data_IF_341520337049
#
_entry.id   IF_341520337049
#
_cell.length_a   1.000
_cell.length_b   1.000
_cell.length_c   1.000
_cell.angle_alpha   90.00
_cell.angle_beta   90.00
_cell.angle_gamma   90.00
#
_symmetry.space_group_name_H-M   'P 1'
#
loop_
_entity.id
_entity.type
_entity.pdbx_description
1 polymer ?
#
# COMPACT_ATOMS: atom_id res chain seq x y z
N UNK A 1 0.02 0.19 24.37
CA UNK A 1 -0.11 1.19 22.99
C UNK A 1 -0.64 2.35 22.55
N UNK A 2 -1.88 2.38 23.34
CA UNK A 2 -2.91 3.21 23.31
C UNK A 2 -2.25 5.06 24.01
N UNK A 3 -0.94 4.77 25.36
CA UNK A 3 -0.95 5.68 26.23
C UNK A 3 0.40 6.63 25.47
N UNK A 4 0.65 6.23 24.24
CA UNK A 4 1.65 7.57 23.68
C UNK A 4 1.12 7.91 22.53
N UNK A 5 -0.09 7.47 22.18
CA UNK A 5 -0.81 8.26 21.08
C UNK A 5 -1.76 9.29 21.46
N UNK A 6 -2.06 10.09 23.14
CA UNK A 6 -2.41 10.81 23.40
C UNK A 6 -2.18 12.11 23.77
N UNK A 7 -0.77 12.36 22.94
CA UNK A 7 -0.01 13.59 22.87
C UNK A 7 -0.11 14.40 21.82
N UNK A 8 -0.38 13.87 20.75
CA UNK A 8 -0.57 14.19 19.60
C UNK A 8 -1.88 14.74 18.52
N UNK A 9 -1.73 15.63 19.21
CA UNK A 9 -2.93 16.96 18.55
C UNK A 9 -2.92 17.24 16.89
N UNK A 10 -1.98 17.05 16.33
CA UNK A 10 -1.99 16.69 14.41
C UNK A 10 -1.80 15.61 14.24
N UNK A 11 -2.85 15.37 13.26
CA UNK A 11 -2.98 13.99 12.22
C UNK A 11 -1.81 13.81 11.80
N UNK A 12 -0.74 14.82 10.87
CA UNK A 12 0.35 14.66 10.49
C UNK A 12 1.22 13.90 11.56
N UNK A 13 1.55 14.62 12.54
CA UNK A 13 2.37 13.73 13.65
C UNK A 13 1.88 11.78 13.80
N UNK A 14 0.70 12.00 14.03
CA UNK A 14 0.17 10.74 14.33
C UNK A 14 0.63 9.52 13.38
N UNK A 15 -0.10 10.10 11.59
CA UNK A 15 0.10 9.84 10.41
C UNK A 15 2.07 9.55 10.44
N UNK A 16 3.41 10.33 11.05
CA UNK A 16 4.14 10.75 10.60
C UNK A 16 4.94 9.19 11.44
N UNK A 17 4.45 9.53 12.85
CA UNK A 17 5.01 8.25 13.90
C UNK A 17 4.13 6.81 13.42
N UNK A 18 2.71 7.00 13.04
CA UNK A 18 2.44 5.61 12.69
C UNK A 18 3.51 5.10 11.31
N UNK A 19 3.83 6.07 10.21
CA UNK A 19 4.53 5.50 9.08
C UNK A 19 6.03 4.89 9.91
N UNK A 20 6.71 5.96 11.18
CA UNK A 20 7.59 5.09 11.66
C UNK A 20 7.86 4.12 12.32
N UNK A 21 6.01 3.61 12.74
CA UNK A 21 6.68 2.12 13.77
C UNK A 21 6.15 1.38 12.56
N UNK A 22 5.59 1.77 11.19
CA UNK A 22 6.16 0.68 9.88
C UNK A 22 7.35 0.41 9.59
N UNK A 23 7.94 1.50 9.00
CA UNK A 23 8.86 1.59 8.93
C UNK A 23 10.21 0.98 9.42
N UNK A 24 9.82 1.02 10.57
CA UNK A 24 11.01 0.49 11.49
C UNK A 24 10.94 -1.10 11.78
N UNK A 25 9.66 -1.37 11.16
CA UNK A 25 9.40 -3.54 11.88
C UNK A 25 9.42 -3.75 10.63
N UNK A 26 9.72 -3.68 9.47
CA UNK A 26 10.01 -4.71 8.57
C UNK A 26 11.02 -5.54 8.67
N UNK A 27 11.12 -5.97 9.91
CA UNK A 27 11.98 -7.58 10.36
C UNK A 27 10.84 -8.29 10.49
N UNK A 28 9.67 -8.20 10.53
CA UNK A 28 8.99 -9.35 10.73
C UNK A 28 8.02 -9.64 9.67
N UNK A 29 7.49 -11.02 9.47
CA UNK A 29 6.97 -11.32 8.28
C UNK A 29 5.38 -11.09 8.18
N UNK A 30 4.84 -10.66 8.91
CA UNK A 30 3.64 -10.26 8.97
C UNK A 30 3.06 -8.91 8.56
N UNK A 31 4.15 -7.95 9.18
CA UNK A 31 4.11 -6.89 8.81
C UNK A 31 4.02 -5.97 7.55
N UNK A 32 4.98 -7.33 6.69
CA UNK A 32 5.45 -6.99 5.06
C UNK A 32 4.08 -7.45 4.54
N UNK A 33 3.31 -8.30 4.89
CA UNK A 33 2.41 -8.31 4.25
C UNK A 33 0.95 -7.28 4.54
N UNK A 34 1.19 -6.90 5.68
CA UNK A 34 0.00 -6.18 5.91
C UNK A 34 0.51 -4.34 5.44
N UNK A 35 1.51 -4.31 5.17
CA UNK A 35 2.38 -3.06 4.07
C UNK A 35 2.23 -3.10 2.68
N UNK A 36 2.15 -4.00 2.32
CA UNK A 36 1.89 -4.78 0.89
C UNK A 36 0.60 -4.66 0.47
N UNK A 37 -0.39 -5.10 1.43
CA UNK A 37 -1.67 -5.25 1.34
C UNK A 37 -2.31 -3.71 1.48
N UNK A 38 -1.99 -2.93 2.17
CA UNK A 38 -2.01 -1.45 2.43
C UNK A 38 -1.92 -0.53 1.03
N UNK A 39 -0.72 -0.94 0.49
CA UNK A 39 0.12 -0.51 -0.71
C UNK A 39 -0.91 -1.03 -1.77
N UNK A 40 -0.97 -2.19 -1.55
CA UNK A 40 -2.13 -2.65 -2.80
C UNK A 40 -3.77 -1.86 -2.71
N UNK A 41 -4.11 -1.42 -1.42
CA UNK A 41 -5.27 -1.35 -1.10
C UNK A 41 -5.10 0.31 -1.57
N UNK A 42 -4.13 1.24 -1.53
CA UNK A 42 -4.16 2.30 -1.60
C UNK A 42 -3.71 3.19 -3.22
N UNK A 43 -3.45 1.72 -4.37
CA UNK A 43 -2.64 1.80 -5.21
C UNK A 43 -3.89 2.61 -6.19
N UNK A 44 -3.12 3.88 -6.61
CA UNK A 44 -3.74 5.15 -7.60
C UNK A 44 -2.53 5.23 -8.76
N UNK A 45 -3.30 6.01 -9.91
CA UNK A 45 -2.59 6.22 -11.25
C UNK A 45 -1.97 7.59 -10.58
N UNK A 46 -0.99 7.81 -10.53
CA UNK A 46 -0.43 9.44 -10.44
C UNK A 46 -0.24 10.20 -11.46
N UNK A 47 -0.83 11.69 -11.37
CA UNK A 47 -0.76 12.44 -12.59
C UNK A 47 0.31 12.59 -13.43
N UNK A 48 1.53 12.53 -12.89
CA UNK A 48 2.60 12.67 -13.48
C UNK A 48 3.16 11.05 -14.02
N UNK A 49 2.69 10.17 -13.67
CA UNK A 49 3.49 8.63 -14.37
C UNK A 49 2.30 8.09 -15.96
N UNK A 50 3.49 7.62 -16.21
CA UNK A 50 2.86 7.15 -17.40
C UNK A 50 1.94 5.53 -17.22
N UNK A 51 1.08 5.01 -18.12
CA UNK A 51 -0.11 3.88 -17.86
C UNK A 51 1.86 2.93 -17.76
N UNK A 52 2.49 3.01 -18.66
CA UNK A 52 3.41 1.89 -18.45
C UNK A 52 4.51 1.51 -16.74
N UNK A 53 4.44 2.75 -16.39
CA UNK A 53 5.12 2.74 -15.21
C UNK A 53 4.24 2.73 -14.30
N UNK A 54 2.63 3.10 -13.98
CA UNK A 54 1.46 2.10 -13.23
C UNK A 54 1.70 0.92 -13.45
N UNK A 55 1.50 0.30 -14.58
CA UNK A 55 1.70 -0.95 -14.67
C UNK A 55 2.95 -1.88 -14.43
N UNK A 56 3.69 -1.11 -14.36
CA UNK A 56 5.09 -2.10 -13.99
C UNK A 56 5.15 -2.11 -12.34
N UNK A 57 4.58 -1.01 -11.60
CA UNK A 57 4.48 -0.62 -10.24
C UNK A 57 3.46 -1.93 -9.69
N UNK A 58 2.42 -1.73 -10.74
CA UNK A 58 1.35 -2.65 -10.16
C UNK A 58 1.62 -3.90 -10.24
N UNK A 59 2.14 -4.56 -11.03
CA UNK A 59 2.53 -5.99 -11.38
C UNK A 59 4.12 -5.75 -10.43
N UNK A 60 4.63 -5.11 -9.89
CA UNK A 60 5.68 -5.54 -9.04
C UNK A 60 4.69 -6.16 -7.72
N UNK A 61 4.12 -4.97 -7.23
CA UNK A 61 2.88 -5.01 -6.05
C UNK A 61 2.64 -6.78 -5.99
N UNK A 62 1.66 -6.94 -7.09
CA UNK A 62 1.43 -8.29 -7.38
C UNK A 62 1.91 -9.21 -7.31
N UNK A 63 3.76 -9.22 -7.57
CA UNK A 63 3.97 -10.43 -7.16
C UNK A 63 4.81 -10.26 -6.05
N UNK A 64 5.07 -9.18 -5.50
CA UNK A 64 5.18 -9.24 -4.05
C UNK A 64 4.54 -9.60 -2.82
N UNK A 65 2.76 -9.68 -3.43
CA UNK A 65 2.02 -9.89 -2.57
C UNK A 65 2.48 -11.85 -2.72
N UNK A 66 1.94 -11.94 -3.92
CA UNK A 66 1.92 -13.55 -4.45
C UNK A 66 3.47 -14.08 -3.46
N UNK A 67 4.60 -13.55 -3.49
CA UNK A 67 5.84 -13.81 -2.82
C UNK A 67 5.12 -14.00 -1.24
N UNK A 68 3.71 -12.86 -0.93
CA UNK A 68 3.48 -13.69 0.60
C UNK A 68 2.47 -14.24 1.28
N UNK A 69 2.00 -15.16 -0.22
CA UNK A 69 1.04 -15.74 -0.31
C UNK A 69 -0.48 -14.88 -0.61
N UNK A 70 -0.51 -13.93 -0.95
CA UNK A 70 -1.60 -13.47 -1.13
C UNK A 70 -1.73 -13.45 -2.90
N UNK A 71 -2.37 -14.27 -3.09
CA UNK A 71 -2.96 -14.16 -4.66
C UNK A 71 -4.15 -13.98 -5.30
N UNK A 72 -4.41 -13.37 -6.14
CA UNK A 72 -5.52 -12.92 -6.88
C UNK A 72 -6.02 -13.19 -8.26
N UNK A 73 -7.50 -13.33 -8.16
CA UNK A 73 -8.07 -13.89 -9.69
C UNK A 73 -7.57 -12.76 -10.56
N UNK A 74 -7.38 -12.99 -12.07
CA UNK A 74 -7.34 -11.74 -12.86
C UNK A 74 -8.45 -10.79 -13.04
N UNK A 75 -10.04 -11.38 -12.88
CA UNK A 75 -11.04 -10.39 -12.58
C UNK A 75 -10.72 -9.47 -11.35
N UNK A 76 -10.18 -9.62 -10.32
CA UNK A 76 -10.15 -9.12 -8.82
C UNK A 76 -8.91 -7.97 -9.36
N UNK A 77 -7.90 -8.03 -10.14
CA UNK A 77 -6.41 -7.18 -10.59
C UNK A 77 -7.46 -6.36 -11.59
N UNK A 78 -8.18 -6.73 -12.43
CA UNK A 78 -9.19 -5.71 -13.60
C UNK A 78 -9.82 -4.84 -12.91
N UNK A 79 -10.16 -5.37 -11.47
CA UNK A 79 -11.17 -4.53 -11.33
C UNK A 79 -10.58 -3.20 -9.98
N UNK A 80 -9.32 -3.71 -9.60
CA UNK A 80 -7.88 -3.08 -8.79
C UNK A 80 -7.74 -1.79 -9.94
N UNK A 81 -7.25 -2.66 -11.02
CA UNK A 81 -6.63 -1.67 -12.02
C UNK A 81 -7.60 -0.79 -12.71
N UNK A 82 -8.89 -0.60 -12.43
CA UNK A 82 -10.52 -0.13 -13.28
C UNK A 82 -10.74 0.93 -12.07
N UNK A 83 -10.46 0.83 -10.66
CA UNK A 83 -10.52 1.83 -9.17
C UNK A 83 -9.60 2.65 -9.18
N UNK A 84 -8.51 2.10 -9.80
CA UNK A 84 -6.60 3.06 -9.49
C UNK A 84 -6.64 4.03 -10.86
N UNK A 85 -7.19 3.93 -12.13
CA UNK A 85 -7.07 5.05 -13.01
C UNK A 85 -8.20 6.14 -12.76
N UNK A 86 -7.53 7.16 -12.69
CA UNK A 86 -8.06 8.67 -12.86
C UNK A 86 -9.65 8.25 -13.73
N UNK A 87 -10.69 9.19 -13.11
CA UNK A 87 -11.84 8.93 -13.92
C UNK A 87 -11.61 10.04 -14.85
N UNK A 88 -11.85 10.08 -16.02
CA UNK A 88 -11.76 11.20 -17.34
C UNK A 88 -12.98 12.41 -16.62
#
# INVERSE_FOLDING_TARGET
>A
MFSKIQTCTIAREIWEKLTQICEGNEETKENKVIVALRKFELIKMKPEETMTEFDERFSSLVIELARLNKTYRNRELDLKVMQALPKE
#
